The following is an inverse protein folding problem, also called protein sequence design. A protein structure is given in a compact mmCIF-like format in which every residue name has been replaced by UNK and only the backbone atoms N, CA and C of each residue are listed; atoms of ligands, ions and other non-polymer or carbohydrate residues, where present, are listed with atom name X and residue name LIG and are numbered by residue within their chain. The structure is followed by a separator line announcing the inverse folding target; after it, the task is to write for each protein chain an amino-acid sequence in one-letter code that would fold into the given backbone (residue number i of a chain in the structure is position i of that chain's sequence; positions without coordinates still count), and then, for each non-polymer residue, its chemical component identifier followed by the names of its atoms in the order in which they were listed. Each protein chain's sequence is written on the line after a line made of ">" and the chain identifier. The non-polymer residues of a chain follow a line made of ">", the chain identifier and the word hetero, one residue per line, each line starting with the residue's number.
data_IF_005281553662
#
_entry.id   IF_005281553662
#
_cell.length_a   1.000
_cell.length_b   1.000
_cell.length_c   1.000
_cell.angle_alpha   90.00
_cell.angle_beta   90.00
_cell.angle_gamma   90.00
#
_symmetry.space_group_name_H-M   'P 1'
#
loop_
_entity.id
_entity.type
_entity.pdbx_description
1 polymer ?
#
# COMPACT_ATOMS: atom_id res chain seq x y z
N UNK A 1 -19.40 0.19 15.95
CA UNK A 1 -19.79 1.86 15.32
C UNK A 1 -19.67 2.98 16.59
N UNK A 2 -18.99 2.68 17.89
CA UNK A 2 -19.05 3.38 18.94
C UNK A 2 -17.74 4.79 18.80
N UNK A 3 -17.07 4.25 17.84
CA UNK A 3 -15.19 4.78 18.02
C UNK A 3 -14.59 5.78 17.25
N UNK A 4 -15.76 6.19 16.64
CA UNK A 4 -15.51 7.15 15.61
C UNK A 4 -16.15 8.64 16.01
N UNK A 5 -17.15 9.07 16.95
CA UNK A 5 -17.70 10.27 17.10
C UNK A 5 -16.28 10.65 18.48
N UNK A 6 -15.63 9.93 19.46
CA UNK A 6 -14.32 10.47 19.72
C UNK A 6 -13.20 11.30 19.44
N UNK A 7 -13.28 10.71 18.02
CA UNK A 7 -11.95 10.92 17.56
C UNK A 7 -12.06 12.66 16.75
N UNK A 8 -13.30 13.74 16.74
CA UNK A 8 -13.73 14.52 16.50
C UNK A 8 -14.11 15.77 17.80
N UNK A 9 -14.43 14.97 18.41
CA UNK A 9 -15.14 15.96 19.96
C UNK A 9 -13.95 16.68 20.30
N UNK A 10 -12.55 16.02 20.64
CA UNK A 10 -11.50 17.02 21.30
C UNK A 10 -11.32 18.07 20.60
N UNK A 11 -11.03 18.00 19.14
CA UNK A 11 -10.47 19.31 18.14
C UNK A 11 -11.88 20.32 18.49
N UNK A 12 -13.25 20.08 18.21
CA UNK A 12 -14.02 20.59 18.47
C UNK A 12 -14.21 21.28 19.75
N UNK A 13 -14.10 20.92 20.91
CA UNK A 13 -14.41 21.37 21.90
C UNK A 13 -12.92 22.28 22.20
N UNK A 14 -11.82 22.21 21.78
CA UNK A 14 -10.75 23.03 21.60
C UNK A 14 -10.57 24.13 20.85
N UNK A 15 -11.26 24.13 19.80
CA UNK A 15 -11.21 24.84 18.39
C UNK A 15 -12.96 26.18 19.21
N UNK A 16 -13.57 25.60 19.97
CA UNK A 16 -14.77 26.44 20.47
C UNK A 16 -14.21 27.04 21.69
N UNK A 17 -13.34 26.45 22.55
CA UNK A 17 -12.77 27.01 24.16
C UNK A 17 -11.74 28.11 23.24
N UNK A 18 -10.64 27.76 22.47
CA UNK A 18 -9.83 28.95 21.68
C UNK A 18 -10.78 30.22 21.23
N UNK A 19 -11.77 29.94 20.50
CA UNK A 19 -12.19 30.94 20.09
C UNK A 19 -13.34 31.38 20.78
N UNK A 20 -14.14 30.84 22.34
CA UNK A 20 -14.33 31.85 23.11
C UNK A 20 -13.33 32.89 23.88
N UNK A 21 -11.88 32.09 24.18
CA UNK A 21 -10.83 32.48 24.36
C UNK A 21 -10.58 34.26 24.06
N UNK A 22 -10.85 33.75 22.49
CA UNK A 22 -10.38 34.84 21.88
C UNK A 22 -11.14 36.16 21.52
N UNK A 23 -12.32 35.50 21.82
CA UNK A 23 -13.48 36.72 21.54
C UNK A 23 -13.47 37.29 23.20
N UNK A 24 -13.24 36.65 24.23
CA UNK A 24 -13.26 37.26 25.55
C UNK A 24 -12.08 38.37 25.53
N UNK A 25 -10.78 37.93 24.93
CA UNK A 25 -10.06 39.03 24.55
C UNK A 25 -10.04 39.89 23.70
N UNK A 26 -10.85 39.63 23.05
CA UNK A 26 -11.13 41.40 22.10
C UNK A 26 -12.85 41.98 22.39
N UNK A 27 -13.42 41.77 23.44
CA UNK A 27 -14.57 42.54 23.76
C UNK A 27 -14.12 43.30 24.92
N UNK A 28 -14.36 44.51 24.54
CA UNK A 28 -14.40 45.54 25.61
C UNK A 28 -15.18 45.44 26.98
N UNK A 29 -16.11 44.23 26.78
CA UNK A 29 -16.45 43.80 27.76
C UNK A 29 -15.65 43.03 29.07
N UNK A 30 -14.66 42.47 28.78
CA UNK A 30 -13.91 41.63 29.33
C UNK A 30 -11.96 42.93 29.47
N UNK A 31 -12.25 43.92 29.08
CA UNK A 31 -11.73 45.12 29.79
C UNK A 31 -12.01 45.41 30.82
N UNK A 32 -13.48 45.71 30.91
CA UNK A 32 -13.98 46.78 32.09
C UNK A 32 -13.69 45.57 33.88
N UNK A 33 -13.87 44.02 33.16
CA UNK A 33 -13.48 43.11 33.82
C UNK A 33 -12.23 43.41 34.65
N UNK A 34 -10.88 42.76 33.79
CA UNK A 34 -10.10 43.23 33.96
C UNK A 34 -9.35 44.42 34.38
N UNK A 35 -9.88 45.50 34.24
CA UNK A 35 -9.52 46.89 35.17
C UNK A 35 -10.15 46.87 36.39
N UNK A 36 -11.10 45.88 36.75
CA UNK A 36 -11.75 46.02 37.94
C UNK A 36 -10.36 45.33 38.87
N UNK A 37 -9.73 44.28 38.19
CA UNK A 37 -8.78 43.42 39.00
C UNK A 37 -7.61 43.57 38.73
N UNK A 38 -6.95 44.48 37.72
CA UNK A 38 -5.55 44.77 37.42
C UNK A 38 -5.34 46.15 37.27
N UNK A 39 -4.11 46.50 37.53
CA UNK A 39 -3.36 47.48 37.58
C UNK A 39 -3.38 48.41 35.79
N UNK A 40 -4.05 49.23 35.28
CA UNK A 40 -4.05 49.92 33.84
C UNK A 40 -2.73 49.45 32.79
N UNK A 41 -1.87 49.81 33.48
CA UNK A 41 -1.19 49.30 32.35
C UNK A 41 -0.06 47.98 32.71
N UNK A 42 -1.16 47.00 32.98
CA UNK A 42 -0.71 45.75 32.76
C UNK A 42 -1.42 44.87 32.06
N UNK A 43 -2.95 45.65 31.54
CA UNK A 43 -4.22 44.89 30.89
C UNK A 43 -3.99 44.64 29.66
N UNK A 44 -3.06 45.22 28.58
CA UNK A 44 -2.26 44.94 27.68
C UNK A 44 -1.45 43.43 27.70
N UNK A 45 -0.59 42.83 28.53
CA UNK A 45 0.06 41.98 28.78
C UNK A 45 -1.04 40.73 28.94
N UNK A 46 -1.74 40.96 30.18
CA UNK A 46 -2.79 39.86 30.44
C UNK A 46 -3.28 39.60 28.82
N UNK A 47 -4.27 40.09 28.43
CA UNK A 47 -4.33 40.34 27.12
C UNK A 47 -4.01 39.36 25.90
N UNK A 48 -2.43 39.71 25.92
CA UNK A 48 -1.33 38.81 25.36
C UNK A 48 -1.05 37.55 25.58
N UNK A 49 -1.15 37.53 26.62
CA UNK A 49 -0.84 35.99 27.52
C UNK A 49 -2.36 35.17 26.52
N UNK A 50 -3.25 36.15 26.92
CA UNK A 50 -4.68 34.98 26.84
C UNK A 50 -4.78 34.32 25.46
N UNK A 51 -4.64 35.64 24.58
CA UNK A 51 -4.00 35.09 22.98
C UNK A 51 -3.41 34.03 23.02
N UNK A 52 -2.14 34.03 23.64
CA UNK A 52 -0.95 32.99 23.28
C UNK A 52 -1.68 31.67 23.61
N UNK A 53 -2.35 31.54 25.40
CA UNK A 53 -2.92 30.35 25.93
C UNK A 53 -3.90 30.04 24.65
N UNK A 54 -5.01 30.64 24.15
CA UNK A 54 -5.79 29.94 22.85
C UNK A 54 -4.84 29.46 21.84
N UNK A 55 -4.09 29.96 21.52
CA UNK A 55 -2.99 29.35 19.89
C UNK A 55 -2.68 28.12 20.78
N UNK A 56 -2.37 27.68 22.09
CA UNK A 56 -1.90 26.54 22.64
C UNK A 56 -2.69 25.90 22.80
N UNK A 57 -3.85 26.12 23.37
CA UNK A 57 -4.86 25.40 23.52
C UNK A 57 -5.71 25.18 22.62
N UNK A 58 -5.28 25.10 21.27
CA UNK A 58 -6.24 25.07 19.88
C UNK A 58 -5.10 24.08 19.60
N UNK A 59 -3.62 24.48 19.32
CA UNK A 59 -2.44 23.43 18.32
C UNK A 59 -2.16 22.52 19.35
N UNK A 60 -2.20 22.28 20.86
CA UNK A 60 -1.76 21.07 21.15
C UNK A 60 -2.56 19.96 20.66
N UNK A 61 -4.14 20.25 21.52
CA UNK A 61 -4.90 18.96 20.78
C UNK A 61 -4.42 18.09 19.02
N UNK A 62 -4.58 19.57 18.18
CA UNK A 62 -4.56 18.67 16.87
C UNK A 62 -2.76 18.03 16.58
N UNK A 63 -1.88 19.16 17.10
CA UNK A 63 -0.86 17.63 16.93
C UNK A 63 -0.76 16.86 17.76
N UNK A 64 -1.41 16.79 19.26
CA UNK A 64 -1.47 15.08 19.65
C UNK A 64 -2.64 14.00 18.61
N UNK A 65 -3.22 14.69 18.15
CA UNK A 65 -3.93 14.30 17.38
C UNK A 65 -3.13 13.53 16.12
N UNK A 66 -2.55 14.50 15.41
CA UNK A 66 -1.71 14.13 14.28
C UNK A 66 -0.65 13.16 14.51
N UNK A 67 0.04 12.69 16.01
CA UNK A 67 0.76 12.02 16.11
C UNK A 67 0.03 10.81 16.41
N UNK A 68 -1.23 11.08 17.14
CA UNK A 68 -1.66 9.36 17.48
C UNK A 68 -2.19 8.85 15.82
N UNK A 69 -2.85 9.45 15.19
CA UNK A 69 -3.26 8.75 13.93
C UNK A 69 -1.90 8.18 12.62
N UNK A 70 -0.84 9.24 12.87
CA UNK A 70 0.22 8.52 12.20
C UNK A 70 0.95 7.48 12.91
N UNK A 71 0.98 7.36 14.02
CA UNK A 71 1.09 5.81 14.88
C UNK A 71 -0.05 4.75 14.54
N UNK A 72 -0.90 5.29 14.56
CA UNK A 72 -1.99 3.87 14.03
C UNK A 72 -2.37 3.93 12.67
N UNK A 73 -1.60 4.74 11.76
CA UNK A 73 -1.50 4.66 10.45
C UNK A 73 -0.14 3.62 10.21
N UNK A 74 0.80 4.06 10.50
CA UNK A 74 2.23 3.12 11.18
C UNK A 74 1.64 1.48 11.21
N UNK A 75 0.74 1.34 12.57
CA UNK A 75 0.77 0.20 12.97
C UNK A 75 -0.36 -0.89 12.34
N UNK A 76 -1.37 -0.27 11.52
CA UNK A 76 -1.80 -0.78 10.52
C UNK A 76 -1.11 -1.30 9.10
N UNK A 77 -0.58 -0.46 8.62
CA UNK A 77 0.51 -0.67 7.64
C UNK A 77 1.65 -2.08 7.87
N UNK A 78 2.03 -2.06 9.08
CA UNK A 78 2.70 -3.22 9.47
C UNK A 78 1.83 -4.47 9.53
N UNK A 79 0.64 -4.41 10.07
CA UNK A 79 -0.18 -5.63 9.98
C UNK A 79 -0.31 -6.15 8.76
N UNK A 80 -0.83 -4.93 8.57
CA UNK A 80 -1.47 -5.10 6.22
C UNK A 80 0.05 -6.20 5.84
N UNK A 81 1.61 -5.52 6.35
CA UNK A 81 2.56 -6.66 5.64
C UNK A 81 2.72 -7.62 5.71
N UNK A 82 2.67 -8.01 7.13
CA UNK A 82 2.72 -9.00 7.99
C UNK A 82 1.09 -9.79 7.47
N UNK A 83 0.22 -9.77 7.22
CA UNK A 83 -0.35 -10.36 6.50
C UNK A 83 -0.25 -10.80 5.17
N UNK A 84 0.37 -9.79 4.32
CA UNK A 84 0.43 -10.20 2.78
C UNK A 84 1.67 -10.83 2.79
N UNK A 85 2.97 -11.32 4.04
CA UNK A 85 3.49 -11.94 3.91
C UNK A 85 3.47 -13.39 3.93
N UNK A 86 2.36 -13.79 5.20
CA UNK A 86 1.84 -14.65 5.66
C UNK A 86 1.09 -15.83 3.82
N UNK A 87 0.07 -14.75 3.75
CA UNK A 87 -0.78 -14.91 2.29
C UNK A 87 -0.01 -15.53 1.34
N UNK A 88 1.24 -15.00 1.00
CA UNK A 88 2.40 -15.44 -0.38
C UNK A 88 3.06 -16.88 0.93
N UNK A 89 3.58 -16.55 1.74
CA UNK A 89 4.16 -18.22 2.39
C UNK A 89 3.02 -19.14 2.40
N UNK A 90 1.38 -19.04 2.88
CA UNK A 90 0.76 -19.85 2.65
C UNK A 90 0.48 -20.25 0.83
N UNK A 91 0.37 -20.00 0.08
CA UNK A 91 0.57 -19.76 -1.62
C UNK A 91 1.88 -20.88 -1.96
N UNK A 92 2.64 -20.41 -1.04
CA UNK A 92 4.09 -20.99 -1.84
C UNK A 92 4.17 -22.81 -1.27
N UNK A 93 3.70 -22.89 0.50
CA UNK A 93 3.44 -23.93 0.66
C UNK A 93 2.31 -25.01 0.10
N UNK A 94 1.44 -24.46 -0.04
CA UNK A 94 0.26 -24.87 -1.09
C UNK A 94 0.46 -25.41 -2.11
N UNK A 95 1.75 -25.27 -2.90
CA UNK A 95 1.66 -25.55 -4.18
C UNK A 95 2.99 -26.38 -4.46
N UNK A 96 4.02 -26.40 -3.02
CA UNK A 96 4.88 -27.37 -2.46
C UNK A 96 3.91 -28.65 -2.46
N UNK A 97 3.33 -28.40 -1.50
CA UNK A 97 2.59 -29.33 -0.68
C UNK A 97 2.00 -30.27 -1.37
N UNK A 98 1.23 -29.82 -2.67
CA UNK A 98 1.02 -30.65 -3.79
C UNK A 98 1.88 -30.77 -4.50
N UNK A 99 3.18 -30.79 -4.65
CA UNK A 99 4.43 -31.48 -5.32
C UNK A 99 4.47 -30.66 -6.75
N UNK A 100 3.79 -29.51 -6.71
CA UNK A 100 4.27 -28.49 -8.23
C UNK A 100 4.88 -28.26 -8.12
N UNK A 101 5.84 -27.80 -7.34
CA UNK A 101 6.93 -26.90 -6.64
C UNK A 101 8.33 -27.62 -6.19
N UNK A 102 9.54 -27.37 -6.36
CA UNK A 102 10.30 -28.53 -5.89
C UNK A 102 10.90 -27.36 -4.84
N UNK A 103 10.40 -27.87 -3.59
CA UNK A 103 10.46 -27.18 -1.85
C UNK A 103 12.37 -26.27 -1.88
N UNK A 104 12.21 -25.16 -1.57
CA UNK A 104 13.48 -24.74 -0.83
C UNK A 104 13.22 -25.07 0.39
N UNK A 105 13.71 -25.03 1.74
CA UNK A 105 13.57 -24.79 2.83
C UNK A 105 13.80 -23.13 3.01
N UNK A 106 14.49 -22.06 2.02
CA UNK A 106 14.64 -21.00 2.68
C UNK A 106 13.64 -20.24 2.39
N UNK A 107 13.48 -18.86 3.38
CA UNK A 107 12.35 -18.16 3.19
C UNK A 107 12.63 -17.29 1.75
N UNK A 108 13.92 -16.68 1.46
CA UNK A 108 14.21 -16.39 0.12
C UNK A 108 13.92 -17.19 -1.28
N UNK A 109 13.01 -18.25 -0.96
CA UNK A 109 12.83 -19.16 -2.20
C UNK A 109 11.85 -18.94 -2.37
N UNK A 110 10.63 -18.50 -1.82
CA UNK A 110 9.25 -18.18 -1.45
C UNK A 110 8.92 -17.68 -3.06
N UNK A 111 8.03 -17.91 -3.53
CA UNK A 111 7.00 -17.05 -4.99
C UNK A 111 6.78 -15.20 -4.28
N UNK A 112 7.35 -14.64 -5.41
CA UNK A 112 6.81 -13.35 -5.61
C UNK A 112 5.67 -13.08 -5.75
N UNK A 113 4.92 -11.96 -5.58
CA UNK A 113 3.70 -11.31 -5.87
C UNK A 113 3.82 -10.10 -6.16
N UNK A 114 3.97 -9.27 -7.41
CA UNK A 114 4.38 -8.37 -8.26
C UNK A 114 2.97 -7.82 -8.69
N UNK A 115 2.39 -6.47 -8.51
CA UNK A 115 1.34 -6.09 -9.13
C UNK A 115 2.13 -5.18 -9.86
N UNK A 116 0.93 -4.90 -11.33
CA UNK A 116 0.87 -4.38 -11.78
C UNK A 116 -0.21 -3.60 -12.54
N UNK A 117 -0.10 -2.02 -12.93
CA UNK A 117 -1.19 -1.05 -12.75
C UNK A 117 -0.76 -0.39 -13.91
N UNK A 118 -1.90 0.02 -15.11
CA UNK A 118 -2.03 0.82 -16.09
C UNK A 118 -1.33 1.85 -16.18
N UNK A 119 -0.29 2.62 -16.46
CA UNK A 119 -0.10 3.87 -16.57
C UNK A 119 0.11 4.14 -18.17
N UNK A 120 -0.78 5.05 -18.62
CA UNK A 120 -1.02 5.52 -19.69
C UNK A 120 -0.81 4.14 -20.80
N UNK A 121 0.54 4.06 -21.49
CA UNK A 121 1.02 2.97 -22.55
C UNK A 121 1.83 2.06 -21.53
N UNK A 122 2.01 2.15 -20.40
CA UNK A 122 2.97 0.92 -19.79
C UNK A 122 2.32 0.71 -18.44
N UNK A 123 2.65 -0.90 -18.14
CA UNK A 123 2.41 -1.23 -16.79
C UNK A 123 3.50 -0.75 -15.89
N UNK A 124 2.95 -0.67 -15.08
CA UNK A 124 4.28 -0.26 -14.08
C UNK A 124 3.93 -1.05 -12.70
N UNK A 125 5.30 -1.25 -11.93
CA UNK A 125 4.89 -2.06 -10.53
C UNK A 125 4.47 -1.47 -9.72
N UNK A 126 3.49 -1.64 -9.69
CA UNK A 126 2.99 -0.74 -7.70
C UNK A 126 3.36 -1.67 -6.63
N UNK A 127 4.15 -1.30 -6.10
CA UNK A 127 5.52 -1.38 -5.22
C UNK A 127 3.98 -1.71 -3.99
N UNK A 128 4.07 -2.98 -3.40
CA UNK A 128 3.07 -4.10 -2.16
C UNK A 128 4.16 -4.58 -1.54
N UNK A 129 5.02 -3.77 -0.52
CA UNK A 129 5.31 -4.63 1.04
C UNK A 129 4.60 -5.79 1.30
N UNK A 130 5.96 -6.79 1.21
CA UNK A 130 5.40 -8.38 2.28
C UNK A 130 4.31 -9.05 0.93
N UNK A 131 4.62 -8.37 -0.22
CA UNK A 131 4.66 -9.38 -1.21
C UNK A 131 5.60 -9.94 -2.26
N UNK A 132 6.88 -9.41 -1.71
CA UNK A 132 8.38 -10.07 -1.96
C UNK A 132 9.43 -9.95 -1.14
N UNK A 133 10.39 -10.45 -1.19
CA UNK A 133 11.41 -10.66 -0.60
C UNK A 133 12.07 -9.43 -0.60
N UNK A 134 12.89 -9.45 -2.12
CA UNK A 134 13.58 -8.47 -2.70
C UNK A 134 13.01 -7.58 -3.48
N UNK A 135 13.69 -6.09 -2.54
CA UNK A 135 13.20 -5.23 -3.44
C UNK A 135 14.15 -5.07 -5.14
N UNK A 136 13.24 -4.26 -5.64
CA UNK A 136 13.50 -4.39 -7.18
C UNK A 136 13.84 -2.90 -7.34
N UNK A 137 15.08 -2.44 -6.78
CA UNK A 137 16.19 -1.51 -7.23
C UNK A 137 15.46 -0.82 -8.40
N UNK A 138 14.27 0.21 -8.72
CA UNK A 138 14.17 0.72 -9.73
C UNK A 138 13.03 0.62 -10.27
N UNK A 139 12.10 1.21 -11.10
CA UNK A 139 10.75 1.38 -11.20
C UNK A 139 10.26 0.45 -12.24
N UNK A 140 10.06 -0.79 -11.83
CA UNK A 140 10.08 -2.32 -13.18
C UNK A 140 8.68 -1.59 -14.39
N UNK A 141 8.55 -1.73 -15.23
CA UNK A 141 7.81 -1.17 -16.13
C UNK A 141 8.14 -2.00 -17.39
N UNK A 142 6.71 -2.65 -18.17
CA UNK A 142 7.18 -2.84 -19.15
C UNK A 142 6.21 -2.08 -20.55
N UNK A 143 6.37 -1.59 -21.46
CA UNK A 143 5.83 -1.02 -22.44
C UNK A 143 4.23 -1.63 -23.28
N UNK A 144 3.27 -0.98 -23.36
CA UNK A 144 2.30 -2.36 -23.49
C UNK A 144 2.36 -1.70 -24.94
N UNK A 145 2.58 -1.19 -26.35
CA UNK A 145 3.16 -0.90 -27.43
C UNK A 145 3.86 -1.63 -27.55
N UNK A 146 5.17 -2.02 -27.41
CA UNK A 146 6.54 -2.78 -27.60
C UNK A 146 5.73 -4.35 -27.21
N UNK A 147 4.88 -4.74 -26.99
CA UNK A 147 4.40 -6.07 -26.16
C UNK A 147 5.69 -6.82 -25.12
N UNK A 148 6.45 -6.19 -24.25
CA UNK A 148 6.97 -6.20 -23.20
C UNK A 148 6.56 -7.33 -21.97
N UNK A 149 7.36 -8.32 -22.24
CA UNK A 149 7.02 -9.22 -20.78
C UNK A 149 5.17 -9.82 -21.24
N UNK A 150 5.34 -11.21 -20.17
CA UNK A 150 4.25 -12.00 -20.15
C UNK A 150 3.10 -11.15 -19.39
N UNK A 151 3.51 -10.00 -18.94
CA UNK A 151 2.47 -9.27 -18.11
C UNK A 151 1.51 -8.54 -19.10
N UNK A 152 2.23 -7.86 -19.77
CA UNK A 152 1.69 -7.27 -20.95
C UNK A 152 0.44 -7.57 -22.39
N UNK A 153 1.47 -9.23 -22.58
CA UNK A 153 0.34 -10.22 -23.07
C UNK A 153 -0.82 -10.57 -22.69
N UNK A 154 -0.57 -10.48 -21.07
CA UNK A 154 -1.63 -11.53 -20.44
C UNK A 154 -2.88 -9.80 -20.27
N UNK A 155 -2.34 -8.92 -19.88
CA UNK A 155 -3.11 -7.90 -19.86
C UNK A 155 -3.57 -7.70 -21.45
N UNK A 156 -3.16 -7.60 -22.84
CA UNK A 156 -3.66 -7.34 -23.67
C UNK A 156 -4.57 -8.52 -24.43
N UNK A 157 -4.38 -9.86 -23.86
CA UNK A 157 -4.77 -10.88 -24.46
C UNK A 157 -6.47 -11.18 -23.06
N UNK A 158 -6.42 -10.46 -21.76
CA UNK A 158 -7.05 -10.76 -21.33
C UNK A 158 -7.51 -12.09 -20.30
N UNK A 159 -6.40 -12.52 -20.48
CA UNK A 159 -6.15 -14.42 -20.18
C UNK A 159 -5.14 -14.81 -19.23
N UNK A 160 -4.93 -15.68 -18.17
CA UNK A 160 -4.34 -15.66 -17.25
C UNK A 160 -2.95 -16.69 -18.48
N UNK A 161 -2.26 -16.35 -18.04
CA UNK A 161 -0.94 -16.75 -19.04
C UNK A 161 0.50 -17.23 -18.25
N UNK A 162 1.30 -18.30 -18.36
CA UNK A 162 2.18 -19.06 -17.48
C UNK A 162 3.46 -18.85 -18.87
N UNK A 163 4.92 -18.89 -17.89
CA UNK A 163 5.85 -18.83 -19.05
C UNK A 163 7.00 -19.71 -17.84
N UNK A 164 7.22 -20.67 -17.98
CA UNK A 164 8.70 -21.29 -17.49
C UNK A 164 10.07 -21.43 -18.54
N UNK A 165 10.76 -21.46 -17.71
CA UNK A 165 12.04 -21.16 -18.01
C UNK A 165 12.66 -22.78 -18.74
N UNK A 166 12.84 -23.17 -20.03
CA UNK A 166 12.67 -24.51 -20.97
C UNK A 166 14.15 -24.24 -21.22
N UNK A 167 15.44 -23.61 -21.23
CA UNK A 167 16.42 -23.22 -22.15
C UNK A 167 16.00 -22.41 -23.57
N UNK A 168 14.86 -22.17 -23.83
CA UNK A 168 14.77 -21.31 -24.98
C UNK A 168 14.46 -19.64 -24.77
N UNK A 169 14.93 -19.57 -24.43
CA UNK A 169 15.27 -17.90 -23.78
C UNK A 169 14.14 -17.00 -24.60
N UNK A 170 13.15 -16.98 -24.88
CA UNK A 170 12.49 -16.08 -25.10
C UNK A 170 11.66 -15.33 -24.35
N UNK A 171 12.01 -14.57 -22.83
CA UNK A 171 11.59 -13.92 -21.99
C UNK A 171 10.82 -12.74 -23.19
N UNK A 172 9.69 -12.80 -23.86
CA UNK A 172 9.14 -11.75 -24.25
C UNK A 172 9.52 -9.81 -24.39
N UNK A 173 10.29 -10.07 -25.64
CA UNK A 173 11.54 -8.42 -25.89
C UNK A 173 11.34 -7.73 -24.44
N UNK A 174 11.92 -8.32 -23.41
CA UNK A 174 12.54 -7.62 -22.47
C UNK A 174 13.42 -6.68 -22.93
N UNK A 175 13.86 -5.76 -22.34
CA UNK A 175 15.10 -4.91 -22.04
C UNK A 175 16.54 -5.63 -21.34
N UNK A 176 17.48 -5.03 -21.70
CA UNK A 176 18.58 -6.14 -21.10
C UNK A 176 18.46 -5.30 -19.16
N UNK A 177 17.60 -4.43 -18.74
CA UNK A 177 17.39 -3.98 -17.57
C UNK A 177 16.40 -5.25 -17.58
N UNK A 178 15.33 -4.90 -17.80
CA UNK A 178 14.30 -5.84 -17.21
C UNK A 178 14.74 -7.37 -17.30
N UNK A 179 16.16 -8.30 -18.28
CA UNK A 179 16.36 -9.45 -18.42
C UNK A 179 17.04 -9.51 -16.93
N UNK A 180 17.96 -8.52 -16.80
CA UNK A 180 18.60 -8.28 -15.21
C UNK A 180 17.73 -8.49 -13.98
N UNK A 181 16.92 -7.76 -14.38
CA UNK A 181 15.98 -7.74 -12.55
C UNK A 181 14.66 -9.30 -13.26
N UNK A 182 14.48 -9.96 -13.94
CA UNK A 182 14.23 -11.09 -14.22
C UNK A 182 14.77 -12.23 -13.51
N UNK A 183 16.44 -12.39 -14.04
CA UNK A 183 17.22 -12.85 -12.84
C UNK A 183 17.17 -13.88 -13.21
N UNK A 184 17.39 -15.32 -12.77
CA UNK A 184 17.66 -16.81 -13.13
C UNK A 184 15.57 -17.12 -12.44
N UNK A 185 14.60 -16.86 -12.77
CA UNK A 185 13.18 -16.85 -12.77
C UNK A 185 12.79 -17.94 -13.53
N UNK A 186 12.48 -19.44 -12.87
CA UNK A 186 12.50 -20.22 -12.81
C UNK A 186 10.58 -20.77 -13.63
N UNK A 187 9.69 -19.76 -13.33
CA UNK A 187 8.25 -20.00 -14.13
C UNK A 187 7.65 -18.22 -13.49
N UNK A 188 7.34 -18.06 -14.56
CA UNK A 188 6.14 -16.55 -14.14
C UNK A 188 4.77 -16.61 -14.46
N UNK A 189 3.59 -16.90 -13.61
CA UNK A 189 1.88 -16.56 -13.81
C UNK A 189 2.07 -15.16 -14.04
N UNK A 190 0.85 -14.67 -14.80
CA UNK A 190 0.37 -13.32 -15.04
C UNK A 190 -0.67 -13.28 -15.15
N UNK A 191 -1.95 -12.88 -14.15
CA UNK A 191 -2.78 -13.00 -14.22
C UNK A 191 -3.48 -11.60 -14.34
N UNK A 192 -4.66 -11.46 -15.32
CA UNK A 192 -4.77 -10.37 -15.58
C UNK A 192 -6.16 -10.26 -14.73
N UNK A 193 -6.51 -9.10 -14.20
CA UNK A 193 -7.86 -8.23 -13.16
C UNK A 193 -8.82 -7.84 -13.90
N UNK A 194 -10.02 -8.39 -13.91
CA UNK A 194 -10.81 -7.47 -14.74
C UNK A 194 -12.43 -7.34 -13.49
N UNK A 195 -12.12 -6.27 -13.06
CA UNK A 195 -13.38 -5.60 -12.31
C UNK A 195 -14.74 -6.05 -12.31
N UNK A 196 -15.11 -6.50 -11.60
CA UNK A 196 -16.70 -6.78 -11.97
C UNK A 196 -17.77 -5.44 -12.68
N UNK A 197 -18.10 -5.85 -13.75
CA UNK A 197 -18.77 -4.66 -14.47
C UNK A 197 -18.22 -4.15 -15.21
N UNK A 198 -16.92 -4.39 -15.15
CA UNK A 198 -15.77 -3.67 -16.35
C UNK A 198 -15.98 -5.04 -17.20
N UNK A 199 -15.08 -4.37 -18.61
CA UNK A 199 -14.72 -5.38 -19.60
C UNK A 199 -13.28 -4.95 -20.29
N UNK A 200 -12.54 -4.25 -19.48
CA UNK A 200 -11.35 -4.40 -19.43
C UNK A 200 -10.31 -4.66 -18.29
N UNK A 201 -9.18 -4.98 -18.11
CA UNK A 201 -7.64 -5.17 -17.48
C UNK A 201 -7.62 -4.00 -16.59
N UNK A 202 -8.05 -4.08 -15.34
CA UNK A 202 -7.35 -2.53 -14.49
C UNK A 202 -6.10 -2.98 -14.00
N UNK A 203 -5.65 -4.46 -13.58
CA UNK A 203 -4.22 -5.11 -13.01
C UNK A 203 -3.77 -5.90 -13.52
N UNK A 204 -2.06 -5.88 -13.96
CA UNK A 204 -2.06 -7.89 -13.40
C UNK A 204 -1.30 -8.25 -12.57
N UNK A 205 -1.65 -9.25 -11.77
CA UNK A 205 -0.71 -9.88 -10.74
C UNK A 205 0.02 -10.55 -11.21
N UNK A 206 1.37 -10.81 -10.98
CA UNK A 206 2.20 -11.82 -11.68
C UNK A 206 2.80 -12.21 -10.07
N UNK A 207 2.79 -13.82 -10.05
CA UNK A 207 3.96 -14.82 -9.45
C UNK A 207 5.15 -14.96 -10.07
N UNK A 208 6.18 -14.83 -9.82
CA UNK A 208 7.14 -15.27 -9.98
C UNK A 208 8.11 -16.46 -8.93
N UNK A 209 9.24 -17.23 -9.52
CA UNK A 209 10.12 -18.02 -8.65
C UNK A 209 10.91 -18.61 -9.47
N UNK A 210 12.13 -18.89 -8.22
CA UNK A 210 13.50 -19.13 -8.69
C UNK A 210 13.16 -21.08 -8.48
N UNK A 211 12.47 -20.94 -7.96
CA UNK A 211 12.16 -22.90 -7.29
C UNK A 211 11.63 -23.08 -8.93
N UNK A 212 12.43 -24.36 -8.97
CA UNK A 212 11.65 -25.38 -10.51
C UNK A 212 10.30 -25.48 -10.23
N UNK A 213 9.18 -26.08 -11.28
CA UNK A 213 8.65 -26.76 -11.14
C UNK A 213 8.82 -28.11 -11.32
N UNK A 214 7.91 -29.15 -10.19
CA UNK A 214 8.33 -30.67 -9.80
C UNK A 214 8.71 -31.33 -11.36
N UNK A 215 7.38 -31.31 -11.68
CA UNK A 215 7.35 -32.08 -13.38
C UNK A 215 6.91 -31.21 -14.23
N UNK A 216 7.03 -31.78 -15.55
CA UNK A 216 6.39 -30.96 -16.82
C UNK A 216 4.54 -31.64 -16.62
N UNK A 217 3.74 -30.75 -17.39
CA UNK A 217 2.24 -31.07 -16.87
C UNK A 217 1.52 -30.64 -15.89
N UNK A 218 2.23 -29.69 -14.89
CA UNK A 218 2.22 -29.18 -13.91
C UNK A 218 1.15 -27.43 -13.91
N UNK A 219 1.77 -27.42 -15.01
CA UNK A 219 1.24 -25.84 -15.38
C UNK A 219 -0.33 -25.16 -14.80
N UNK A 220 -1.28 -26.34 -15.63
CA UNK A 220 -2.89 -26.04 -15.55
C UNK A 220 -3.16 -26.25 -14.29
N UNK A 221 -2.57 -26.77 -12.89
CA UNK A 221 -2.87 -26.86 -11.81
C UNK A 221 -2.11 -25.97 -10.66
N UNK A 222 -0.84 -25.01 -11.37
CA UNK A 222 -0.20 -24.05 -11.18
C UNK A 222 -1.25 -23.07 -11.45
N UNK A 223 -1.90 -22.53 -12.35
CA UNK A 223 -2.50 -21.58 -13.05
C UNK A 223 -4.16 -21.55 -12.29
N UNK A 224 -4.73 -22.86 -12.09
CA UNK A 224 -6.15 -23.39 -11.14
C UNK A 224 -5.74 -22.55 -9.25
N UNK A 225 -4.20 -22.52 -9.26
CA UNK A 225 -3.98 -22.49 -7.70
C UNK A 225 -3.89 -20.70 -7.84
N UNK A 226 -3.00 -20.10 -8.38
CA UNK A 226 -2.31 -18.70 -9.15
C UNK A 226 -3.85 -17.47 -9.02
N UNK A 227 -4.84 -18.37 -9.78
CA UNK A 227 -5.70 -17.75 -10.17
C UNK A 227 -7.06 -17.56 -9.21
N UNK A 228 -7.24 -18.08 -7.98
CA UNK A 228 -8.20 -17.63 -7.21
C UNK A 228 -7.23 -16.48 -6.07
N UNK A 229 -5.66 -16.82 -6.17
CA UNK A 229 -5.65 -16.25 -5.05
C UNK A 229 -5.00 -14.25 -5.57
N UNK A 230 -4.88 -14.81 -7.00
CA UNK A 230 -4.69 -13.51 -7.92
C UNK A 230 -5.93 -12.34 -7.31
N UNK A 231 -7.53 -12.40 -7.35
CA UNK A 231 -8.86 -11.73 -7.21
C UNK A 231 -8.50 -11.80 -5.43
N UNK A 232 -7.57 -12.86 -4.53
CA UNK A 232 -7.98 -12.54 -3.37
C UNK A 232 -6.72 -11.42 -2.62
N UNK A 233 -5.60 -11.18 -3.52
CA UNK A 233 -4.64 -10.38 -3.68
C UNK A 233 -5.49 -8.66 -4.09
N UNK A 234 -6.11 -9.32 -5.00
CA UNK A 234 -6.90 -7.51 -5.69
C UNK A 234 -7.63 -6.91 -4.67
N UNK A 235 -8.02 -7.85 -3.75
CA UNK A 235 -9.04 -7.73 -2.45
C UNK A 235 -8.75 -6.88 -1.81
N UNK A 236 -6.85 -6.94 -1.60
CA UNK A 236 -6.40 -6.34 -0.53
C UNK A 236 -5.63 -5.05 -0.75
N UNK A 237 -5.49 -4.69 -2.05
CA UNK A 237 -4.95 -3.84 -2.65
C UNK A 237 -5.90 -2.16 -2.82
#
# INVERSE_FOLDING_TARGET
>A
MKKTVSGYVIPIVAFLLSALLQLASSTTFFDGFIKTFIVEGKVTHVKSIIDIVSYFVFAIPIGIQAIVRTKKAGQCREILIKYKQKERESLNSKLISQGLLVGGQNAEDCINVRVFKRRFNRLVLDEQPGFYNKEINGKLSFSIKRNEGLCVQAYKKGQTMMEKEDGSKSLYNLTIRQKALAGELQFIVAVPIVPDGNRAVSRVICFDSFQRIAKNGCEERILKICEPYAYMIDSMI
#
